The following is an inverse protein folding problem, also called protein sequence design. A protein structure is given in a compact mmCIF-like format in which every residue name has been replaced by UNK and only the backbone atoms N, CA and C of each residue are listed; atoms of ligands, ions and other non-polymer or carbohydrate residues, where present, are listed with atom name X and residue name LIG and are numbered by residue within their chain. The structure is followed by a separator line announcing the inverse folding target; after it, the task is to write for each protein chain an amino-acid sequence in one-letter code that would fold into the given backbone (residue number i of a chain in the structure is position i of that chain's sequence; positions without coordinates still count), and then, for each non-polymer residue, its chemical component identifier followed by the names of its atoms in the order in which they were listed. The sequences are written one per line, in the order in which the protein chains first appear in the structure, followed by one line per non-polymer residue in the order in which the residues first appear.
data_IF_203772810529
#
_entry.id   IF_203772810529
#
_cell.length_a   1.000
_cell.length_b   1.000
_cell.length_c   1.000
_cell.angle_alpha   90.00
_cell.angle_beta   90.00
_cell.angle_gamma   90.00
#
_symmetry.space_group_name_H-M   'P 1'
#
loop_
_entity.id
_entity.type
_entity.pdbx_description
1 polymer ?
#
# COMPACT_ATOMS: atom_id res chain seq x y z
N UNK A 1 10.77 -80.16 3.78
CA UNK A 1 11.39 -80.60 5.22
C UNK A 1 13.05 -80.58 5.03
N UNK A 2 13.13 -82.01 4.28
CA UNK A 2 14.57 -82.17 3.73
C UNK A 2 16.03 -81.74 3.45
N UNK A 3 15.71 -80.38 2.89
CA UNK A 3 16.50 -79.52 2.34
C UNK A 3 17.17 -78.68 4.20
N UNK A 4 15.98 -78.22 4.33
CA UNK A 4 16.40 -77.59 5.64
C UNK A 4 17.42 -78.02 6.86
N UNK A 5 17.08 -79.53 6.61
CA UNK A 5 17.46 -80.68 7.69
C UNK A 5 19.12 -80.84 7.76
N UNK A 6 19.47 -80.79 6.48
CA UNK A 6 20.79 -80.97 6.24
C UNK A 6 21.75 -81.65 6.71
N UNK A 7 20.86 -83.11 6.70
CA UNK A 7 21.20 -84.44 7.50
C UNK A 7 22.12 -85.33 6.56
N UNK A 8 23.40 -85.94 6.36
CA UNK A 8 24.10 -86.78 5.92
C UNK A 8 23.67 -87.90 6.93
N UNK A 9 23.87 -89.07 5.79
CA UNK A 9 23.85 -90.45 6.64
C UNK A 9 25.33 -90.60 7.47
N UNK A 10 25.05 -90.92 8.75
CA UNK A 10 26.72 -90.94 9.60
C UNK A 10 27.59 -91.68 8.77
N UNK A 11 27.31 -92.74 7.88
CA UNK A 11 28.49 -93.99 7.86
C UNK A 11 29.01 -93.29 6.60
N UNK A 12 28.21 -92.25 5.56
CA UNK A 12 29.74 -91.25 4.54
C UNK A 12 29.84 -90.35 5.27
N UNK A 13 30.05 -89.79 6.46
CA UNK A 13 31.03 -88.95 7.13
C UNK A 13 31.96 -89.76 7.73
N UNK A 14 32.06 -90.61 8.51
CA UNK A 14 32.63 -91.73 8.59
C UNK A 14 33.46 -92.18 7.65
N UNK A 15 33.01 -92.60 6.60
CA UNK A 15 34.04 -93.11 5.21
C UNK A 15 34.55 -92.14 4.83
N UNK A 16 34.42 -90.87 4.80
CA UNK A 16 35.19 -89.83 4.34
C UNK A 16 36.13 -88.95 5.39
N UNK A 17 36.19 -88.81 6.29
CA UNK A 17 36.58 -88.47 7.52
C UNK A 17 37.80 -89.83 7.92
N UNK A 18 37.64 -90.88 7.60
CA UNK A 18 39.06 -92.31 7.16
C UNK A 18 39.46 -92.22 5.96
N UNK A 19 39.16 -91.56 5.19
CA UNK A 19 40.16 -91.51 3.61
C UNK A 19 41.35 -91.29 3.64
N UNK A 20 42.42 -92.21 2.61
CA UNK A 20 43.80 -91.86 2.55
C UNK A 20 44.11 -90.69 2.18
N UNK A 21 42.62 -90.00 1.36
CA UNK A 21 43.01 -88.65 0.55
C UNK A 21 43.41 -87.40 2.03
N UNK A 22 44.23 -87.20 2.37
CA UNK A 22 44.16 -86.16 2.75
C UNK A 22 43.45 -84.65 2.95
N UNK A 23 43.28 -84.33 2.13
CA UNK A 23 42.29 -83.36 1.85
C UNK A 23 40.73 -83.46 2.15
N UNK A 24 40.25 -84.58 1.40
CA UNK A 24 38.84 -85.15 2.40
C UNK A 24 39.14 -85.47 3.77
N UNK A 25 40.29 -86.41 4.21
CA UNK A 25 40.10 -86.22 5.43
C UNK A 25 40.17 -84.64 6.58
N UNK A 26 40.74 -83.72 5.94
CA UNK A 26 40.71 -82.30 6.76
C UNK A 26 39.20 -81.81 6.20
N UNK A 27 38.48 -81.55 5.57
CA UNK A 27 36.98 -81.32 5.14
C UNK A 27 36.06 -82.12 5.78
N UNK A 28 36.12 -83.38 5.78
CA UNK A 28 35.61 -83.46 6.74
C UNK A 28 35.92 -84.36 8.30
N UNK A 29 37.05 -83.46 8.91
CA UNK A 29 37.60 -84.03 10.07
C UNK A 29 35.96 -82.87 11.19
N UNK A 30 35.97 -84.09 12.31
CA UNK A 30 35.17 -83.77 13.27
C UNK A 30 35.62 -82.45 13.93
N UNK A 31 34.33 -81.32 14.03
CA UNK A 31 34.79 -80.13 14.61
C UNK A 31 35.25 -80.31 16.26
N UNK A 32 36.55 -79.78 16.62
CA UNK A 32 36.54 -80.11 17.74
C UNK A 32 36.54 -79.25 18.87
N UNK A 33 35.47 -78.06 18.58
CA UNK A 33 34.78 -77.39 19.53
C UNK A 33 33.76 -78.12 20.23
N UNK A 34 34.58 -78.36 21.52
CA UNK A 34 33.54 -79.03 22.42
C UNK A 34 32.33 -78.11 22.91
N UNK A 35 31.22 -77.68 21.88
CA UNK A 35 29.81 -77.58 22.26
C UNK A 35 29.19 -78.51 22.33
N UNK A 36 28.61 -78.80 23.78
CA UNK A 36 27.81 -79.99 24.11
C UNK A 36 26.48 -79.80 22.85
N UNK A 37 26.06 -80.75 21.97
CA UNK A 37 25.00 -80.61 20.94
C UNK A 37 23.66 -80.64 21.95
N UNK A 38 23.59 -79.65 22.50
CA UNK A 38 22.21 -79.10 22.78
C UNK A 38 21.36 -78.86 21.25
N UNK A 39 20.71 -79.90 21.28
CA UNK A 39 19.96 -79.87 19.69
C UNK A 39 18.94 -78.88 19.54
N UNK A 40 18.95 -77.44 20.02
CA UNK A 40 18.56 -76.80 19.15
C UNK A 40 18.67 -76.86 17.75
N UNK A 41 17.91 -77.53 16.94
CA UNK A 41 17.47 -77.76 15.25
C UNK A 41 18.63 -76.79 14.76
N UNK A 42 19.80 -76.75 14.17
CA UNK A 42 19.72 -75.49 13.57
C UNK A 42 20.25 -75.61 11.90
N UNK A 43 18.92 -75.31 11.29
CA UNK A 43 18.25 -75.48 10.39
C UNK A 43 19.51 -74.94 9.40
N UNK A 44 19.46 -75.48 7.84
CA UNK A 44 20.12 -74.47 6.33
C UNK A 44 19.13 -72.55 6.56
N UNK A 45 17.89 -72.77 6.91
CA UNK A 45 17.66 -71.48 7.21
C UNK A 45 17.74 -70.47 8.16
N UNK A 46 18.09 -71.18 9.83
CA UNK A 46 19.21 -70.74 10.28
C UNK A 46 20.30 -69.67 10.51
N UNK A 47 21.09 -71.11 9.84
CA UNK A 47 22.16 -70.60 9.38
C UNK A 47 22.22 -69.56 8.85
N UNK A 48 21.96 -69.59 7.57
CA UNK A 48 21.86 -68.41 6.49
C UNK A 48 20.87 -67.40 6.89
N UNK A 49 20.22 -67.19 7.93
CA UNK A 49 19.42 -65.91 8.57
C UNK A 49 20.75 -65.55 9.08
N UNK A 50 21.80 -66.03 10.14
CA UNK A 50 22.46 -65.58 10.94
C UNK A 50 23.85 -65.11 10.56
N UNK A 51 23.76 -65.80 8.72
CA UNK A 51 25.17 -65.64 7.97
C UNK A 51 24.64 -64.01 7.65
N UNK A 52 23.41 -63.85 6.87
CA UNK A 52 22.95 -62.95 6.64
C UNK A 52 22.69 -61.27 7.66
N UNK A 53 22.50 -61.88 8.94
CA UNK A 53 22.48 -60.54 9.96
C UNK A 53 24.31 -60.05 9.92
N UNK A 54 25.15 -61.11 10.31
CA UNK A 54 26.28 -60.81 10.78
C UNK A 54 26.65 -60.04 8.92
N UNK A 55 26.66 -60.62 7.66
CA UNK A 55 26.83 -59.42 6.47
C UNK A 55 26.28 -57.92 6.59
N UNK A 56 24.86 -58.30 6.94
CA UNK A 56 24.05 -56.99 7.01
C UNK A 56 24.80 -55.67 8.39
N UNK A 57 24.99 -56.61 9.67
CA UNK A 57 25.82 -55.60 10.64
C UNK A 57 27.13 -54.81 9.89
N UNK A 58 28.18 -56.05 9.42
CA UNK A 58 29.32 -55.40 8.04
C UNK A 58 28.83 -54.34 6.96
N UNK A 59 28.04 -54.49 6.45
CA UNK A 59 27.17 -53.73 5.44
C UNK A 59 26.93 -52.14 5.68
N UNK A 60 26.34 -52.14 7.55
CA UNK A 60 25.99 -51.22 7.88
C UNK A 60 26.73 -50.40 8.97
N UNK A 61 28.07 -51.20 8.89
CA UNK A 61 28.97 -50.24 9.53
C UNK A 61 30.25 -49.13 8.31
N UNK A 62 29.25 -49.47 7.30
CA UNK A 62 30.75 -48.91 6.10
C UNK A 62 29.55 -48.06 5.35
N UNK A 63 30.47 -47.04 4.38
CA UNK A 63 29.60 -46.35 3.51
C UNK A 63 28.94 -47.13 2.19
N UNK A 64 27.93 -47.12 2.09
CA UNK A 64 27.35 -48.09 1.16
C UNK A 64 27.50 -47.27 -0.05
N UNK A 65 27.65 -47.92 -0.99
CA UNK A 65 27.58 -47.55 -2.81
C UNK A 65 26.85 -48.52 -3.60
N UNK A 66 25.29 -48.33 -4.45
CA UNK A 66 24.51 -49.16 -4.88
C UNK A 66 24.89 -48.99 -6.25
N UNK A 67 25.06 -50.06 -6.62
CA UNK A 67 25.08 -50.71 -8.32
C UNK A 67 24.29 -51.49 -8.72
N UNK A 68 23.24 -50.86 -9.46
CA UNK A 68 21.43 -51.30 -10.13
C UNK A 68 22.45 -51.65 -11.70
N UNK A 69 22.32 -53.43 -11.91
CA UNK A 69 22.44 -53.61 -12.58
C UNK A 69 21.13 -53.82 -13.39
N UNK A 70 20.93 -53.82 -15.10
CA UNK A 70 19.37 -53.75 -15.91
C UNK A 70 19.51 -54.81 -16.80
N UNK A 71 18.66 -55.70 -17.23
CA UNK A 71 18.82 -56.46 -17.87
C UNK A 71 17.85 -55.90 -19.58
N UNK A 72 18.68 -55.28 -20.48
CA UNK A 72 18.25 -54.92 -21.71
C UNK A 72 17.14 -56.09 -22.70
N UNK A 73 17.37 -56.62 -22.56
CA UNK A 73 16.53 -58.25 -23.23
C UNK A 73 17.02 -59.77 -23.12
N UNK A 74 15.22 -60.03 -23.00
CA UNK A 74 15.51 -61.83 -22.62
C UNK A 74 16.37 -62.88 -23.51
N UNK A 75 16.03 -62.08 -25.13
CA UNK A 75 17.12 -62.93 -25.91
C UNK A 75 18.40 -63.02 -26.05
N UNK A 76 19.30 -62.31 -24.88
CA UNK A 76 20.55 -62.11 -24.62
C UNK A 76 21.52 -61.85 -26.08
N UNK A 77 20.66 -60.82 -26.30
CA UNK A 77 21.11 -60.15 -28.00
C UNK A 77 21.76 -58.78 -27.71
N UNK A 78 23.02 -58.57 -27.68
CA UNK A 78 23.68 -57.12 -27.51
C UNK A 78 23.11 -55.90 -28.41
N UNK A 79 22.98 -54.86 -27.97
CA UNK A 79 22.32 -53.62 -28.51
C UNK A 79 20.42 -53.99 -29.12
N UNK A 80 20.26 -54.84 -28.40
CA UNK A 80 18.36 -54.66 -28.47
C UNK A 80 18.49 -54.33 -27.18
N UNK A 81 17.11 -53.24 -26.84
CA UNK A 81 16.93 -53.04 -25.59
C UNK A 81 14.87 -53.13 -25.82
N UNK A 82 14.39 -53.87 -25.13
CA UNK A 82 13.43 -53.78 -24.64
C UNK A 82 12.84 -53.11 -23.39
N UNK A 83 11.79 -52.16 -24.08
CA UNK A 83 11.34 -51.00 -23.10
C UNK A 83 10.62 -51.37 -21.78
N UNK A 84 10.05 -52.01 -22.26
CA UNK A 84 8.65 -52.70 -20.77
C UNK A 84 9.68 -53.54 -19.70
N UNK A 85 10.48 -54.47 -20.43
CA UNK A 85 11.31 -55.17 -19.40
C UNK A 85 12.23 -54.07 -18.72
N UNK A 86 12.55 -53.25 -19.35
CA UNK A 86 13.38 -52.28 -18.65
C UNK A 86 12.86 -51.32 -17.57
N UNK A 87 11.54 -50.67 -17.90
CA UNK A 87 10.80 -50.04 -17.29
C UNK A 87 10.23 -50.92 -15.87
N UNK A 88 9.96 -51.97 -15.90
CA UNK A 88 9.40 -52.89 -14.95
C UNK A 88 10.61 -53.11 -13.93
N UNK A 89 11.93 -53.55 -13.88
CA UNK A 89 12.97 -53.35 -13.85
C UNK A 89 12.93 -52.35 -12.59
N UNK A 90 12.98 -51.32 -13.44
CA UNK A 90 13.26 -49.84 -12.77
C UNK A 90 12.08 -49.40 -12.15
N UNK A 91 11.14 -49.72 -11.78
CA UNK A 91 9.91 -49.83 -11.27
C UNK A 91 10.07 -50.88 -9.70
N UNK A 92 10.67 -51.89 -9.84
CA UNK A 92 10.90 -53.07 -8.80
C UNK A 92 11.75 -52.71 -7.71
N UNK A 93 12.77 -52.38 -8.36
CA UNK A 93 13.77 -51.65 -8.11
C UNK A 93 14.18 -50.56 -7.32
N UNK A 94 12.99 -49.64 -7.30
CA UNK A 94 12.56 -48.45 -6.68
C UNK A 94 13.59 -47.19 -7.40
N UNK A 95 14.13 -47.74 -8.52
CA UNK A 95 15.05 -46.59 -9.10
C UNK A 95 14.20 -44.96 -9.55
N UNK A 96 13.39 -45.48 -10.19
CA UNK A 96 12.39 -43.94 -10.07
C UNK A 96 12.33 -42.71 -8.72
N UNK A 97 11.92 -43.61 -7.68
CA UNK A 97 11.69 -43.39 -6.05
C UNK A 97 12.92 -42.79 -6.12
N UNK A 98 13.92 -43.58 -5.89
CA UNK A 98 15.22 -43.02 -5.84
C UNK A 98 15.97 -41.98 -6.34
N UNK A 99 15.68 -42.02 -7.95
CA UNK A 99 16.12 -40.47 -8.22
C UNK A 99 15.11 -39.15 -8.07
N UNK A 100 13.54 -39.27 -7.53
CA UNK A 100 13.04 -38.48 -7.24
C UNK A 100 13.27 -37.95 -5.95
N UNK A 101 13.53 -38.87 -4.82
CA UNK A 101 14.19 -38.46 -3.36
C UNK A 101 15.41 -37.97 -3.95
N UNK A 102 16.29 -38.19 -4.54
CA UNK A 102 17.78 -37.68 -5.00
C UNK A 102 17.73 -36.01 -4.67
N UNK A 103 16.97 -35.97 -5.72
CA UNK A 103 16.67 -34.89 -6.71
C UNK A 103 15.64 -33.78 -5.62
N UNK A 104 14.69 -33.99 -5.01
CA UNK A 104 14.04 -33.20 -3.74
C UNK A 104 14.66 -33.22 -2.82
N UNK A 105 16.09 -34.25 -2.65
CA UNK A 105 16.31 -33.83 -1.44
C UNK A 105 18.10 -33.12 -1.24
N UNK A 106 18.78 -33.02 0.03
CA UNK A 106 19.58 -31.99 0.16
C UNK A 106 21.09 -33.03 0.12
N UNK A 107 21.66 -34.35 -0.81
CA UNK A 107 22.43 -35.11 -0.55
C UNK A 107 23.84 -35.00 0.13
N UNK A 108 23.96 -33.48 -0.45
CA UNK A 108 25.60 -33.06 0.71
C UNK A 108 25.27 -32.30 1.48
N UNK A 109 25.99 -32.58 3.11
CA UNK A 109 26.04 -32.36 3.86
C UNK A 109 27.05 -31.73 4.66
N UNK A 110 27.31 -30.87 4.80
CA UNK A 110 28.39 -30.03 5.14
C UNK A 110 28.60 -29.73 6.52
N UNK A 111 29.29 -29.42 7.56
CA UNK A 111 29.21 -29.50 8.69
C UNK A 111 30.10 -27.64 8.54
N UNK A 112 29.28 -26.85 9.68
CA UNK A 112 29.68 -25.29 9.69
C UNK A 112 31.04 -25.56 10.32
N UNK A 113 31.42 -26.42 10.94
CA UNK A 113 32.79 -26.34 11.67
C UNK A 113 33.84 -26.70 10.95
N UNK A 114 33.40 -27.40 9.95
CA UNK A 114 34.97 -27.90 8.53
C UNK A 114 35.28 -26.53 7.46
N UNK A 115 34.05 -25.42 7.48
CA UNK A 115 34.54 -24.34 6.80
C UNK A 115 34.72 -23.32 7.56
N UNK A 116 34.13 -23.50 8.89
CA UNK A 116 34.09 -22.27 10.06
C UNK A 116 36.00 -22.09 10.64
N UNK A 117 35.98 -23.10 10.75
CA UNK A 117 36.98 -23.74 11.89
C UNK A 117 38.61 -23.33 10.92
N UNK A 118 38.35 -23.76 9.07
CA UNK A 118 39.32 -23.68 8.30
C UNK A 118 39.86 -22.42 7.88
N UNK A 119 38.72 -21.60 7.55
CA UNK A 119 38.93 -20.43 6.75
C UNK A 119 38.43 -18.94 7.78
N UNK A 120 37.89 -19.36 8.70
CA UNK A 120 37.64 -17.93 9.57
C UNK A 120 38.70 -16.70 9.71
N UNK A 121 39.91 -17.10 10.30
CA UNK A 121 40.94 -16.68 10.76
C UNK A 121 41.52 -15.52 9.15
N UNK A 122 41.23 -15.98 7.77
CA UNK A 122 41.64 -15.65 6.78
C UNK A 122 40.91 -14.84 6.10
N UNK A 123 39.23 -14.50 6.90
CA UNK A 123 38.16 -13.68 6.04
C UNK A 123 38.35 -12.61 6.46
N UNK A 124 37.88 -11.63 5.83
CA UNK A 124 37.23 -9.93 6.38
C UNK A 124 36.77 -9.99 7.73
N UNK A 125 36.96 -8.60 8.24
CA UNK A 125 36.12 -8.95 9.43
C UNK A 125 34.23 -8.96 9.71
N UNK A 126 33.73 -8.36 8.16
CA UNK A 126 32.38 -7.91 8.01
C UNK A 126 32.00 -10.10 8.41
N UNK A 127 32.49 -10.73 7.91
CA UNK A 127 32.33 -12.16 7.53
C UNK A 127 32.59 -12.98 9.07
N UNK A 128 33.46 -12.61 9.43
CA UNK A 128 34.74 -13.33 10.66
C UNK A 128 33.78 -13.32 11.80
N UNK A 129 33.10 -12.04 11.98
CA UNK A 129 32.78 -11.91 13.18
C UNK A 129 31.19 -12.56 13.06
N UNK A 130 30.76 -13.14 12.20
CA UNK A 130 29.06 -14.30 12.29
C UNK A 130 29.70 -15.19 13.16
N UNK A 131 28.41 -15.81 13.25
CA UNK A 131 28.29 -17.08 13.47
C UNK A 131 28.50 -18.41 12.44
N UNK A 132 28.93 -19.70 12.77
CA UNK A 132 29.73 -20.58 12.01
C UNK A 132 27.93 -21.11 10.91
N UNK A 133 26.89 -20.53 10.93
CA UNK A 133 25.99 -20.77 10.07
C UNK A 133 25.88 -19.64 9.02
N UNK A 134 25.77 -18.08 9.32
CA UNK A 134 25.37 -17.10 8.61
C UNK A 134 27.34 -17.08 8.05
N UNK A 135 27.70 -17.43 8.40
CA UNK A 135 29.49 -17.08 7.78
C UNK A 135 29.49 -18.39 6.50
N UNK A 136 29.19 -19.67 6.84
CA UNK A 136 28.69 -20.66 5.75
C UNK A 136 27.85 -20.47 4.73
N UNK A 137 26.68 -19.52 5.12
CA UNK A 137 25.72 -19.04 4.40
C UNK A 137 25.90 -17.96 3.44
N UNK A 138 27.13 -17.17 4.17
CA UNK A 138 27.63 -16.22 3.18
C UNK A 138 28.54 -16.44 2.05
N UNK A 139 29.53 -17.61 3.01
CA UNK A 139 30.39 -18.26 1.42
C UNK A 139 29.77 -18.32 0.44
N UNK A 140 28.58 -19.59 0.88
CA UNK A 140 27.83 -20.02 -0.54
C UNK A 140 26.98 -19.01 -1.25
N UNK A 141 26.32 -17.97 -0.89
CA UNK A 141 26.06 -16.79 -1.39
C UNK A 141 27.19 -16.06 -2.38
N UNK A 142 28.38 -15.75 -1.62
CA UNK A 142 29.74 -15.51 -2.61
C UNK A 142 30.09 -16.15 -3.72
N UNK A 143 29.75 -17.64 -3.75
CA UNK A 143 30.36 -18.38 -4.23
C UNK A 143 28.77 -18.67 -5.78
N UNK A 144 28.68 -18.43 -5.75
CA UNK A 144 26.91 -17.96 -6.40
C UNK A 144 25.70 -19.22 -6.30
N UNK A 145 26.06 -20.15 -5.24
CA UNK A 145 25.04 -20.81 -4.68
C UNK A 145 23.51 -19.78 -4.29
N UNK A 146 22.60 -20.42 -5.21
CA UNK A 146 21.17 -19.44 -4.69
C UNK A 146 20.54 -19.90 -3.61
N UNK A 147 19.97 -19.69 -2.70
CA UNK A 147 19.03 -19.58 -1.72
C UNK A 147 17.91 -20.76 -2.03
N UNK A 148 17.85 -21.14 -3.14
CA UNK A 148 16.95 -22.04 -3.45
C UNK A 148 17.71 -23.74 -3.53
N UNK A 149 18.94 -23.59 -3.78
CA UNK A 149 19.99 -24.68 -3.42
C UNK A 149 20.23 -25.40 -2.30
N UNK A 150 20.03 -24.29 -1.43
CA UNK A 150 20.66 -24.47 0.02
C UNK A 150 19.81 -24.46 1.13
N UNK A 151 19.85 -25.35 2.40
CA UNK A 151 19.20 -25.45 3.42
C UNK A 151 20.45 -24.93 4.53
N UNK A 152 19.70 -24.47 5.76
CA UNK A 152 20.48 -24.13 7.12
C UNK A 152 20.03 -25.12 7.89
N UNK A 153 20.87 -25.97 8.49
CA UNK A 153 20.27 -26.64 9.33
C UNK A 153 21.10 -26.14 10.38
N UNK A 154 20.92 -27.18 11.78
CA UNK A 154 21.61 -26.48 13.12
C UNK A 154 23.05 -26.51 13.43
N UNK A 155 23.84 -27.56 12.50
CA UNK A 155 25.00 -27.76 12.84
C UNK A 155 25.80 -27.63 11.54
N UNK A 156 24.95 -28.00 10.56
CA UNK A 156 25.74 -28.29 8.87
C UNK A 156 24.74 -27.85 7.82
N UNK A 157 25.13 -27.33 6.90
CA UNK A 157 24.87 -27.09 5.29
C UNK A 157 23.90 -27.99 4.68
N UNK A 158 23.00 -27.84 3.72
CA UNK A 158 22.11 -29.14 3.29
C UNK A 158 22.28 -28.59 1.89
N UNK A 159 22.98 -28.78 0.83
CA UNK A 159 23.14 -28.91 -0.75
C UNK A 159 22.81 -29.54 -1.41
N UNK A 160 21.80 -28.78 -2.55
CA UNK A 160 21.28 -30.21 -3.50
C UNK A 160 22.73 -30.34 -4.29
N UNK A 161 22.61 -31.87 -5.27
CA UNK A 161 23.03 -32.35 -5.78
C UNK A 161 24.22 -31.76 -6.56
N UNK A 162 25.11 -31.62 -7.11
CA UNK A 162 25.70 -30.66 -8.23
C UNK A 162 25.71 -28.92 -7.96
N UNK A 163 25.18 -28.53 -6.91
CA UNK A 163 25.04 -26.97 -6.88
C UNK A 163 25.93 -26.79 -5.54
N UNK A 164 26.46 -27.63 -4.79
CA UNK A 164 27.60 -27.84 -3.84
C UNK A 164 29.04 -27.91 -3.93
N UNK A 165 29.38 -28.51 -5.37
CA UNK A 165 30.67 -29.12 -5.67
C UNK A 165 31.76 -28.74 -4.75
N UNK A 166 31.81 -26.80 -5.36
CA UNK A 166 32.77 -25.56 -5.07
C UNK A 166 33.17 -25.61 -3.39
N UNK A 167 31.76 -25.96 -2.86
CA UNK A 167 31.95 -25.85 -1.26
C UNK A 167 32.09 -27.54 -0.55
N UNK A 168 32.05 -28.03 -1.44
CA UNK A 168 32.69 -29.67 -0.86
C UNK A 168 33.79 -30.19 -1.57
N UNK A 169 34.61 -28.83 -2.56
CA UNK A 169 36.53 -29.06 -2.39
C UNK A 169 36.67 -28.02 -1.86
N UNK A 170 36.15 -27.00 -0.84
CA UNK A 170 36.66 -26.63 0.13
C UNK A 170 37.21 -27.73 1.49
N UNK A 171 37.02 -28.78 1.40
CA UNK A 171 37.36 -29.52 2.40
C UNK A 171 38.70 -29.99 1.78
N UNK A 172 39.12 -30.09 0.32
CA UNK A 172 40.35 -30.67 0.41
C UNK A 172 41.11 -29.97 -0.59
N UNK A 173 41.30 -29.09 -0.77
CA UNK A 173 41.65 -27.54 -1.46
C UNK A 173 42.69 -27.00 -0.93
N UNK A 174 43.33 -26.55 -1.47
CA UNK A 174 44.62 -26.24 -0.60
C UNK A 174 44.48 -24.30 -0.58
N UNK A 175 44.14 -24.37 1.32
CA UNK A 175 43.98 -22.74 1.49
C UNK A 175 44.38 -21.41 0.81
N UNK A 176 46.02 -21.72 0.18
CA UNK A 176 46.63 -20.93 -0.03
C UNK A 176 45.93 -20.68 -1.71
N UNK A 177 45.70 -21.16 -2.65
CA UNK A 177 45.16 -21.19 -4.12
C UNK A 177 43.32 -20.14 -3.43
N UNK A 178 42.85 -21.30 -2.40
CA UNK A 178 41.23 -20.84 -2.33
C UNK A 178 40.99 -19.35 -1.98
N UNK A 179 42.16 -19.00 -0.62
CA UNK A 179 41.37 -17.91 -0.09
C UNK A 179 41.40 -16.47 -1.23
N UNK A 180 42.49 -15.97 -1.70
CA UNK A 180 42.50 -15.27 -2.78
C UNK A 180 41.18 -14.84 -3.44
N UNK A 181 41.03 -16.24 -4.27
CA UNK A 181 39.82 -16.43 -4.94
C UNK A 181 38.23 -16.26 -4.03
N UNK A 182 38.26 -16.63 -2.70
CA UNK A 182 37.29 -16.41 -2.09
C UNK A 182 37.05 -14.88 -1.29
N UNK A 183 38.37 -13.87 -1.09
CA UNK A 183 38.49 -12.96 -0.45
C UNK A 183 37.47 -11.58 -1.64
N UNK A 184 37.91 -11.90 -2.97
CA UNK A 184 37.28 -11.05 -4.05
C UNK A 184 35.82 -11.94 -4.15
N UNK A 185 35.75 -12.62 -4.23
CA UNK A 185 34.00 -13.07 -4.35
C UNK A 185 32.59 -12.95 -3.14
N UNK A 186 33.92 -12.85 -2.04
CA UNK A 186 33.43 -11.83 -0.96
C UNK A 186 32.88 -10.55 -0.85
N UNK A 187 33.99 -9.99 -1.27
CA UNK A 187 34.32 -8.75 -1.80
C UNK A 187 32.83 -8.19 -2.66
N UNK A 188 33.27 -8.84 -3.66
CA UNK A 188 31.94 -8.43 -4.39
C UNK A 188 30.40 -9.01 -4.42
N UNK A 189 30.21 -9.66 -3.61
CA UNK A 189 28.95 -10.49 -2.94
C UNK A 189 28.59 -8.91 -1.83
N UNK A 190 29.64 -8.21 -1.29
CA UNK A 190 29.36 -7.46 -0.41
C UNK A 190 28.79 -6.23 -0.66
N UNK A 191 29.88 -5.68 -1.72
CA UNK A 191 29.02 -4.92 -2.84
C UNK A 191 27.79 -4.37 -3.66
N UNK A 192 27.95 -5.98 -3.91
CA UNK A 192 26.33 -5.88 -5.06
C UNK A 192 25.72 -6.02 -3.53
N UNK A 193 25.28 -6.30 -2.58
CA UNK A 193 24.49 -6.52 -1.42
C UNK A 193 24.30 -4.99 -1.04
N UNK A 194 25.18 -4.52 -0.61
CA UNK A 194 25.32 -2.58 -0.01
C UNK A 194 24.52 -1.90 -1.37
N UNK A 195 25.00 -2.33 -2.67
CA UNK A 195 24.47 -1.69 -3.91
C UNK A 195 22.71 -2.02 -3.83
N UNK A 196 22.54 -3.02 -3.65
CA UNK A 196 21.03 -3.63 -3.80
C UNK A 196 20.03 -2.77 -2.58
N UNK A 197 21.22 -2.65 -1.18
CA UNK A 197 20.46 -1.85 0.01
C UNK A 197 19.77 -0.44 -0.63
N UNK A 198 21.01 0.36 -1.01
CA UNK A 198 20.72 1.63 -1.37
C UNK A 198 20.05 1.83 -2.29
N UNK A 199 19.84 1.02 -3.60
CA UNK A 199 18.68 0.50 -4.70
C UNK A 199 17.22 0.91 -3.72
N UNK A 200 17.35 0.27 -3.24
CA UNK A 200 15.94 0.01 -2.11
C UNK A 200 15.50 1.15 -1.72
N UNK A 201 16.46 1.40 -0.89
CA UNK A 201 16.14 2.60 -0.13
C UNK A 201 15.81 3.82 -0.40
N UNK A 202 16.57 4.12 -1.79
CA UNK A 202 16.34 5.42 -3.19
C UNK A 202 14.75 5.34 -3.44
N UNK A 203 14.62 3.62 -4.07
CA UNK A 203 13.54 3.62 -4.48
C UNK A 203 12.27 3.53 -3.81
N UNK A 204 12.31 3.36 -2.65
CA UNK A 204 11.53 3.47 -1.01
C UNK A 204 11.02 4.40 -0.88
N UNK A 205 12.21 5.75 -0.83
CA UNK A 205 11.98 6.68 -0.68
C UNK A 205 11.57 7.80 -1.59
N UNK A 206 11.76 6.86 -2.82
CA UNK A 206 11.08 8.03 -4.27
C UNK A 206 9.20 7.63 -4.53
N UNK A 207 9.37 6.71 -3.80
CA UNK A 207 8.10 6.28 -4.18
C UNK A 207 6.95 7.17 -2.98
N UNK A 208 7.62 6.57 -1.29
CA UNK A 208 7.00 7.55 -0.74
C UNK A 208 6.87 9.01 -0.77
N UNK A 209 7.75 9.91 -1.64
CA UNK A 209 7.56 10.97 -1.82
C UNK A 209 7.02 11.58 -2.54
N UNK A 210 7.08 10.73 -4.00
CA UNK A 210 5.64 10.81 -5.31
C UNK A 210 4.08 10.44 -4.04
N UNK A 211 3.98 9.94 -3.22
CA UNK A 211 2.72 9.72 -2.53
C UNK A 211 2.45 10.79 -1.73
N UNK A 212 3.63 11.26 -0.89
CA UNK A 212 3.50 12.27 -0.02
C UNK A 212 2.68 13.94 -0.79
N UNK A 213 3.77 13.88 -1.82
CA UNK A 213 3.52 15.30 -2.89
C UNK A 213 2.16 15.54 -3.19
N UNK A 214 1.55 13.76 -3.90
CA UNK A 214 0.30 13.85 -4.15
C UNK A 214 -0.67 14.42 -2.82
N UNK A 215 -0.85 13.77 -1.75
CA UNK A 215 -1.92 14.40 -0.54
C UNK A 215 -1.51 15.07 0.00
N UNK A 216 -0.10 16.14 -0.24
CA UNK A 216 0.01 17.26 0.18
C UNK A 216 -0.68 18.22 -0.59
N UNK A 217 -0.52 17.87 -2.33
CA UNK A 217 -1.36 18.71 -2.88
C UNK A 217 -2.94 19.21 -3.10
N UNK A 218 -3.36 17.59 -2.75
CA UNK A 218 -4.91 17.16 -2.36
C UNK A 218 -5.01 17.96 -1.14
N UNK A 219 -4.24 18.14 -0.20
CA UNK A 219 -4.79 18.70 0.82
C UNK A 219 -4.80 20.39 0.53
N UNK A 220 -3.59 21.04 -0.15
CA UNK A 220 -4.14 22.19 -0.61
C UNK A 220 -4.94 22.82 -1.27
N UNK A 221 -5.53 21.86 -2.37
CA UNK A 221 -6.23 21.87 -3.18
C UNK A 221 -7.46 22.09 -2.35
N UNK A 222 -7.78 21.76 -1.32
CA UNK A 222 -8.92 21.68 -0.51
C UNK A 222 -9.09 22.42 0.42
N UNK A 223 -7.63 23.51 0.77
CA UNK A 223 -7.80 24.33 1.78
C UNK A 223 -7.98 25.41 0.80
N UNK A 224 -7.40 25.27 -0.26
CA UNK A 224 -7.87 26.72 -0.97
C UNK A 224 -9.37 26.99 -1.42
N UNK A 225 -9.48 25.82 -2.21
CA UNK A 225 -11.92 25.57 -1.74
C UNK A 225 -12.27 25.78 -0.86
N UNK A 226 -11.90 25.58 0.29
CA UNK A 226 -12.42 25.73 1.87
C UNK A 226 -12.38 27.28 1.98
N UNK A 227 -11.28 27.71 1.55
CA UNK A 227 -11.02 29.35 2.27
C UNK A 227 -11.80 30.31 1.45
N UNK A 228 -11.76 29.71 -0.24
CA UNK A 228 -12.68 30.48 -1.10
C UNK A 228 -14.38 30.43 -0.71
N UNK A 229 -14.37 29.13 -0.60
CA UNK A 229 -15.63 29.21 0.00
C UNK A 229 -16.39 29.91 1.18
N UNK A 230 -15.34 29.72 1.97
CA UNK A 230 -15.57 30.46 3.25
C UNK A 230 -15.43 32.25 3.39
N UNK A 231 -14.71 32.82 2.17
CA UNK A 231 -15.18 34.21 1.92
C UNK A 231 -16.25 34.22 1.35
N UNK A 232 -16.07 33.58 0.24
CA UNK A 232 -17.38 33.58 -0.67
C UNK A 232 -18.69 33.74 0.01
N UNK A 233 -19.50 32.92 1.22
CA UNK A 233 -20.12 32.73 2.02
C UNK A 233 -20.06 34.29 3.07
N UNK A 234 -18.79 34.83 3.14
CA UNK A 234 -18.80 35.98 4.43
C UNK A 234 -19.44 37.02 2.94
N UNK A 235 -18.86 37.13 1.85
CA UNK A 235 -19.07 38.06 0.95
C UNK A 235 -20.67 38.21 0.57
N UNK A 236 -21.37 37.01 0.22
CA UNK A 236 -22.62 36.74 -0.41
C UNK A 236 -23.31 37.06 1.36
N UNK A 237 -23.67 37.10 2.44
CA UNK A 237 -23.84 37.58 3.31
C UNK A 237 -23.88 38.71 3.71
N UNK A 238 -22.71 39.65 3.44
CA UNK A 238 -22.56 41.38 3.75
C UNK A 238 -23.21 41.87 2.57
N UNK A 239 -22.98 41.06 0.86
CA UNK A 239 -24.24 41.41 -0.21
C UNK A 239 -25.74 41.60 0.29
N UNK A 240 -26.26 40.51 1.00
CA UNK A 240 -27.60 40.69 0.59
C UNK A 240 -27.95 41.72 2.29
N UNK A 241 -26.79 41.88 3.13
CA UNK A 241 -26.76 42.99 4.41
C UNK A 241 -27.23 44.32 3.11
N UNK A 242 -26.22 44.71 3.08
CA UNK A 242 -26.13 45.64 2.18
C UNK A 242 -27.42 46.13 1.10
N UNK A 243 -27.24 45.09 0.68
CA UNK A 243 -28.57 45.11 -0.10
C UNK A 243 -29.72 45.45 0.59
N UNK A 244 -30.38 45.04 1.59
CA UNK A 244 -31.42 45.33 2.82
C UNK A 244 -31.04 46.41 3.44
N UNK A 245 -29.84 47.01 3.59
CA UNK A 245 -29.67 48.40 3.54
C UNK A 245 -30.32 49.44 2.91
N UNK A 246 -29.60 49.25 1.42
CA UNK A 246 -30.05 50.29 0.29
C UNK A 246 -31.59 50.16 0.24
N UNK A 247 -32.69 48.87 0.37
CA UNK A 247 -33.77 48.83 -0.03
C UNK A 247 -34.56 49.75 1.10
N UNK A 248 -34.08 49.88 2.40
CA UNK A 248 -34.40 50.34 3.79
C UNK A 248 -34.23 51.76 3.50
N UNK A 249 -32.90 52.21 3.08
CA UNK A 249 -32.90 53.41 2.49
C UNK A 249 -33.71 54.16 1.34
N UNK A 250 -33.99 53.53 0.97
CA UNK A 250 -35.17 53.61 -0.79
C UNK A 250 -36.23 53.70 0.72
N UNK A 251 -36.66 52.96 1.48
CA UNK A 251 -37.98 52.94 1.50
C UNK A 251 -38.57 54.05 2.37
N UNK A 252 -37.10 54.55 3.15
CA UNK A 252 -37.09 56.14 3.85
C UNK A 252 -37.32 57.02 3.34
N UNK A 253 -36.49 57.00 2.54
CA UNK A 253 -36.82 58.37 1.57
C UNK A 253 -38.02 58.36 0.83
N UNK A 254 -39.13 56.76 -0.08
CA UNK A 254 -40.04 57.29 -0.34
C UNK A 254 -41.09 57.71 0.40
N UNK A 255 -40.90 57.21 1.92
CA UNK A 255 -41.46 57.84 3.41
C UNK A 255 -41.58 59.03 3.20
N UNK A 256 -40.11 59.36 3.12
CA UNK A 256 -39.78 61.41 3.85
C UNK A 256 -40.74 61.52 2.42
N UNK A 257 -40.27 61.14 1.04
CA UNK A 257 -41.30 61.96 -0.04
C UNK A 257 -42.39 61.92 0.28
N UNK A 258 -43.26 60.78 0.84
CA UNK A 258 -44.36 60.42 1.06
C UNK A 258 -45.31 62.01 1.92
N UNK A 259 -44.81 62.11 3.30
CA UNK A 259 -44.66 62.48 3.94
C UNK A 259 -44.24 64.54 3.59
N UNK A 260 -43.51 65.15 2.36
CA UNK A 260 -42.88 66.04 1.97
C UNK A 260 -43.98 66.61 0.85
N UNK A 261 -44.72 65.91 0.66
CA UNK A 261 -45.90 65.66 -0.14
C UNK A 261 -47.12 66.29 0.26
N UNK A 262 -47.44 65.34 1.61
CA UNK A 262 -48.68 65.47 2.36
C UNK A 262 -48.69 66.83 3.10
N UNK A 263 -47.46 67.16 3.60
CA UNK A 263 -46.77 68.37 4.12
C UNK A 263 -47.12 70.18 2.87
N UNK A 264 -46.81 69.78 1.81
CA UNK A 264 -46.93 70.55 0.72
C UNK A 264 -48.29 70.69 -0.02
N UNK A 265 -49.51 69.36 0.25
CA UNK A 265 -50.50 69.41 -0.03
C UNK A 265 -51.54 70.43 0.93
N UNK A 266 -50.75 70.00 2.61
CA UNK A 266 -51.28 70.90 3.22
C UNK A 266 -51.11 72.49 3.49
N UNK A 267 -49.89 72.32 3.28
CA UNK A 267 -49.54 73.81 2.98
C UNK A 267 -50.13 74.61 1.39
N UNK A 268 -50.32 74.55 0.84
CA UNK A 268 -51.26 74.72 -0.30
C UNK A 268 -52.66 75.13 0.06
N UNK A 269 -53.25 74.08 0.54
CA UNK A 269 -54.61 74.00 1.38
C UNK A 269 -54.59 75.44 2.18
N UNK A 270 -53.50 75.78 3.09
CA UNK A 270 -53.43 77.27 4.23
C UNK A 270 -53.17 78.11 3.53
N UNK A 271 -52.59 77.75 2.39
CA UNK A 271 -52.45 79.17 1.52
C UNK A 271 -53.54 79.64 0.79
N UNK A 272 -54.43 78.51 0.66
CA UNK A 272 -55.83 78.66 -0.45
C UNK A 272 -56.53 79.45 0.53
N UNK A 273 -56.94 79.03 1.64
CA UNK A 273 -57.31 79.75 2.76
C UNK A 273 -57.05 81.18 3.59
N UNK A 274 -55.48 81.14 3.43
CA UNK A 274 -55.34 82.47 3.99
C UNK A 274 -55.93 83.43 2.44
N UNK A 275 -55.86 83.17 1.21
CA UNK A 275 -55.79 84.04 -0.05
C UNK A 275 -58.00 84.03 0.29
N UNK A 276 -58.33 83.43 0.60
CA UNK A 276 -59.59 83.23 0.52
C UNK A 276 -60.29 84.48 1.91
N UNK A 277 -59.35 84.47 2.87
CA UNK A 277 -59.71 85.43 3.74
C UNK A 277 -59.24 87.23 3.90
N UNK A 278 -58.10 87.20 3.22
CA UNK A 278 -57.70 88.06 2.26
C UNK A 278 -58.50 89.14 1.14
N UNK A 279 -59.03 87.98 0.72
CA UNK A 279 -60.07 88.56 -0.67
C UNK A 279 -61.22 89.01 0.18
N UNK A 280 -61.63 88.47 1.41
CA UNK A 280 -62.87 89.03 2.60
C UNK A 280 -62.22 90.55 2.86
N UNK A 281 -61.18 90.06 3.31
CA UNK A 281 -60.79 91.54 3.91
C UNK A 281 -60.62 92.90 2.81
N UNK A 282 -60.18 92.38 1.81
CA UNK A 282 -60.08 93.07 0.46
C UNK A 282 -61.64 93.81 -0.05
N UNK A 283 -62.21 92.89 0.40
CA UNK A 283 -64.14 93.32 0.23
C UNK A 283 -64.39 94.15 0.98
N UNK A 284 -64.55 93.76 2.28
CA UNK A 284 -64.42 94.96 3.45
C UNK A 284 -63.88 95.97 3.22
N UNK A 285 -62.57 96.16 2.88
CA UNK A 285 -62.13 97.40 2.75
C UNK A 285 -62.67 98.14 1.55
N UNK A 286 -62.90 97.74 0.57
CA UNK A 286 -63.16 98.45 -0.69
C UNK A 286 -64.81 98.97 -0.20
N UNK A 287 -65.42 98.41 0.52
CA UNK A 287 -66.69 98.30 1.48
C UNK A 287 -66.63 99.95 1.81
N UNK A 288 -65.71 99.60 2.93
CA UNK A 288 -65.27 100.86 3.84
C UNK A 288 -65.44 102.09 2.97
N UNK A 289 -64.44 101.75 1.91
CA UNK A 289 -63.84 103.23 1.51
C UNK A 289 -65.62 103.95 0.08
N UNK A 290 -65.77 102.82 -0.29
CA UNK A 290 -67.49 102.89 -0.95
C UNK A 290 -68.06 104.01 -0.21
N UNK A 291 -68.46 103.65 1.39
CA UNK A 291 -69.15 104.03 2.99
C UNK A 291 -68.52 105.74 2.64
N UNK A 292 -66.71 105.62 3.12
CA UNK A 292 -66.07 107.05 2.75
C UNK A 292 -66.64 107.99 1.79
N UNK A 293 -66.87 107.43 0.37
CA UNK A 293 -67.09 108.26 -0.69
C UNK A 293 -68.01 108.62 -0.97
N UNK A 294 -69.26 107.81 -0.30
CA UNK A 294 -70.66 108.16 -0.52
C UNK A 294 -70.86 109.28 0.75
N UNK A 295 -70.23 109.42 1.85
CA UNK A 295 -69.66 110.33 2.66
C UNK A 295 -69.45 111.91 2.44
N UNK A 296 -68.25 111.87 1.91
CA UNK A 296 -67.95 112.79 1.04
C UNK A 296 -68.68 113.57 -0.20
N UNK A 297 -69.27 112.82 -0.93
CA UNK A 297 -70.32 113.49 -1.51
C UNK A 297 -71.39 113.86 -1.07
N UNK A 298 -72.20 113.15 0.21
CA UNK A 298 -73.29 113.51 1.28
C UNK A 298 -72.46 115.30 2.16
N UNK A 299 -71.29 115.91 1.88
CA UNK A 299 -70.57 116.84 2.82
C UNK A 299 -70.75 117.57 0.61
N UNK A 300 -70.43 117.21 -0.14
CA UNK A 300 -70.24 118.07 -0.90
C UNK A 300 -71.94 118.34 -1.33
N UNK A 301 -72.68 117.92 -1.55
CA UNK A 301 -73.92 118.29 -1.99
C UNK A 301 -74.43 119.58 -0.39
N UNK A 302 -73.93 119.23 0.59
CA UNK A 302 -74.71 120.30 1.79
C UNK A 302 -74.02 121.54 1.31
N UNK A 303 -72.80 122.04 0.52
CA UNK A 303 -72.27 122.90 0.19
C UNK A 303 -72.77 123.88 -0.54
N UNK A 304 -73.26 122.81 -1.89
CA UNK A 304 -73.95 123.29 -2.63
C UNK A 304 -75.60 123.54 -2.21
N UNK A 305 -76.17 123.49 -1.49
CA UNK A 305 -77.69 123.86 -1.45
C UNK A 305 -77.56 124.98 -0.13
N UNK A 306 -76.12 125.30 0.84
CA UNK A 306 -75.88 126.68 1.35
C UNK A 306 -75.61 127.43 0.52
N UNK A 307 -75.01 127.42 -1.31
CA UNK A 307 -75.35 128.47 -1.77
C UNK A 307 -75.80 128.85 -2.92
N UNK A 308 -77.26 128.20 -2.95
CA UNK A 308 -78.46 128.45 -3.17
C UNK A 308 -79.53 129.26 -2.90
N UNK A 309 -79.40 129.49 -1.73
CA UNK A 309 -80.57 130.15 -0.58
C UNK A 309 -80.04 132.06 -0.33
N UNK A 310 -78.96 132.08 -0.84
CA UNK A 310 -77.83 133.42 -0.89
C UNK A 310 -78.46 134.55 -2.00
N UNK A 311 -78.91 133.91 -3.19
CA UNK A 311 -79.30 134.52 -4.41
C UNK A 311 -80.84 134.86 -4.82
N UNK A 312 -81.92 134.90 -4.26
CA UNK A 312 -83.02 135.06 -4.13
C UNK A 312 -83.63 135.93 -3.60
N UNK A 313 -83.28 137.19 -3.38
CA UNK A 313 -83.73 138.42 -3.54
C UNK A 313 -83.07 139.46 -4.07
N UNK A 314 -84.33 140.44 -5.12
CA UNK A 314 -83.43 141.26 -6.24
C UNK A 314 -82.89 140.47 -7.43
N UNK A 315 -83.84 140.84 -8.54
CA UNK A 315 -85.65 141.27 -8.63
C UNK A 315 -85.14 141.81 -10.48
N UNK A 316 -85.52 141.09 -11.24
CA UNK A 316 -85.18 141.61 -12.77
C UNK A 316 -86.67 141.81 -13.44
N UNK A 317 -86.97 142.68 -13.98
CA UNK A 317 -88.26 142.76 -15.28
C UNK A 317 -88.15 143.64 -15.74
N UNK A 318 -87.58 143.46 -17.26
CA UNK A 318 -88.16 143.70 -18.69
C UNK A 318 -87.13 142.99 -19.70
N UNK A 319 -87.32 142.20 -20.33
CA UNK A 319 -88.77 141.80 -20.78
C UNK A 319 -88.63 141.84 -22.83
N UNK A 320 -88.64 141.42 -23.32
CA UNK A 320 -89.37 139.52 -23.74
C UNK A 320 -88.92 139.60 -25.19
N UNK A 321 -89.31 138.43 -25.56
CA UNK A 321 -90.21 137.76 -26.95
C UNK A 321 -89.44 136.87 -28.02
N UNK A 322 -89.53 135.91 -28.47
CA UNK A 322 -89.63 134.85 -29.71
C UNK A 322 -89.47 133.79 -30.11
N UNK A 323 -90.09 132.57 -30.49
CA UNK A 323 -89.84 131.57 -31.22
C UNK A 323 -89.28 130.38 -30.23
N UNK A 324 -89.71 129.34 -30.43
CA UNK A 324 -91.07 128.38 -30.54
C UNK A 324 -91.39 127.44 -29.32
#
# INVERSE_FOLDING_TARGET
MDKNNDTLHPDFEAALSSSPNALLASIFAPDTSGKKKNAAFNSVGRRFINDLDSLMTDLQSTHAHFIRCIKPNLKLQPALLSPSLVLSQLRCSGTLEAVQLISASYPTRIPYEDIYGRYKEHMPDFVRKLEPQYFTEAIALACDVDESHFQLGNTKIFLKAGKGAFLEELKDRDMSEVIPMLLDKLKEWERKKNARKKLTRAVGGWVFRKKYIRIRNAARMISHAYDTLKVRRKYEADRVERMKRIKAREAQARAEAEERRKKAEEEKLAKAANAEERAKLEKEAKEAEEKFRKEEEARKLAEKKAESEQKATAGAAAGGGGKG
#
